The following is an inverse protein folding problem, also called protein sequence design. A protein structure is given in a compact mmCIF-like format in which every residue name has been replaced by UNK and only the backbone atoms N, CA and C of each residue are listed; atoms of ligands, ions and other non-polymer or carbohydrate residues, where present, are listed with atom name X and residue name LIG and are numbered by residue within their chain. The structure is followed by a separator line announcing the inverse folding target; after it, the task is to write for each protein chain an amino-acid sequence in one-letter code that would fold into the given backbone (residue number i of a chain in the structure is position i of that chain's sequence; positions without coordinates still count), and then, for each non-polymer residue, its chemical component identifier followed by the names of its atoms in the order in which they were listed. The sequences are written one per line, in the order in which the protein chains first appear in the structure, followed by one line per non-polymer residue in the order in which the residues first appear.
data_IF_195354664747
#
_entry.id   IF_195354664747
#
_cell.length_a   1.000
_cell.length_b   1.000
_cell.length_c   1.000
_cell.angle_alpha   90.00
_cell.angle_beta   90.00
_cell.angle_gamma   90.00
#
_symmetry.space_group_name_H-M   'P 1'
#
loop_
_entity.id
_entity.type
_entity.pdbx_description
1 polymer ?
#
# COMPACT_ATOMS: atom_id res chain seq x y z
N UNK A 1 -0.63 -18.97 -3.72
CA UNK A 1 -1.18 -18.26 -2.94
C UNK A 1 -0.47 -16.77 -3.07
N UNK A 2 -1.13 -15.62 -3.37
CA UNK A 2 -0.58 -14.38 -3.62
C UNK A 2 -0.29 -13.96 -2.26
N UNK A 3 1.10 -13.17 -2.50
CA UNK A 3 1.44 -12.16 -1.43
C UNK A 3 1.86 -11.04 -2.09
N UNK A 4 1.25 -10.17 -1.77
CA UNK A 4 1.24 -8.77 -2.06
C UNK A 4 2.29 -7.96 -1.39
N UNK A 5 2.86 -6.74 -1.73
CA UNK A 5 3.60 -6.16 -1.10
C UNK A 5 3.58 -4.35 -1.60
N UNK A 6 3.39 -3.58 0.01
CA UNK A 6 2.82 -1.89 -0.28
C UNK A 6 4.41 -1.64 0.21
N UNK A 7 4.25 -0.51 -0.69
CA UNK A 7 5.52 0.11 -0.75
C UNK A 7 4.85 1.77 0.03
N UNK A 8 5.71 2.19 0.99
CA UNK A 8 5.38 4.21 1.06
C UNK A 8 6.37 4.86 1.02
N UNK A 9 6.30 5.21 0.22
CA UNK A 9 8.17 6.17 0.16
C UNK A 9 7.82 7.53 1.09
N UNK A 10 8.68 7.65 2.09
CA UNK A 10 8.93 9.12 2.97
C UNK A 10 7.22 9.15 3.46
N UNK A 11 6.81 8.31 4.01
CA UNK A 11 5.22 8.66 4.25
C UNK A 11 5.33 9.49 5.79
N UNK A 12 4.07 10.62 5.84
CA UNK A 12 4.25 12.04 6.64
C UNK A 12 3.47 11.62 8.14
N UNK A 13 2.59 11.18 7.33
CA UNK A 13 1.12 11.01 8.19
C UNK A 13 0.79 10.07 9.44
N UNK A 14 1.64 9.83 10.47
CA UNK A 14 1.54 8.30 11.52
C UNK A 14 -0.02 7.74 11.43
N UNK A 15 -0.95 8.47 11.36
CA UNK A 15 -2.97 8.51 11.13
C UNK A 15 -2.92 7.16 10.16
N UNK A 16 -2.58 7.62 8.55
CA UNK A 16 -2.25 7.05 7.27
C UNK A 16 -1.45 5.94 7.87
N UNK A 17 -0.46 5.64 7.84
CA UNK A 17 0.52 4.45 7.98
C UNK A 17 -0.13 3.56 8.87
N UNK A 18 -0.75 3.75 9.90
CA UNK A 18 -1.88 3.01 10.95
C UNK A 18 -2.74 2.32 10.39
N UNK A 19 -3.32 2.82 9.59
CA UNK A 19 -4.67 2.60 9.02
C UNK A 19 -4.00 1.47 7.62
N UNK A 20 -2.98 1.85 7.02
CA UNK A 20 -2.56 1.22 5.79
C UNK A 20 -1.59 -0.43 6.89
N UNK A 21 -1.45 0.20 7.88
CA UNK A 21 -0.83 -1.43 8.42
C UNK A 21 -1.96 -2.17 9.00
N UNK A 22 -2.93 -1.60 9.19
CA UNK A 22 -4.26 -2.49 9.23
C UNK A 22 -4.67 -3.00 8.69
N UNK A 23 -4.45 -2.38 7.44
CA UNK A 23 -5.06 -3.01 5.76
C UNK A 23 -4.18 -4.06 5.50
N UNK A 24 -2.76 -4.14 5.78
CA UNK A 24 -2.09 -5.07 5.63
C UNK A 24 -1.86 -6.07 6.17
N UNK A 25 -2.10 -5.79 7.37
CA UNK A 25 -2.44 -7.10 8.68
C UNK A 25 -3.65 -8.18 8.25
N UNK A 26 -4.76 -7.50 7.61
CA UNK A 26 -6.30 -7.89 7.07
C UNK A 26 -6.07 -8.88 5.84
N UNK A 27 -5.30 -8.38 5.22
CA UNK A 27 -5.02 -9.40 3.96
C UNK A 27 -3.43 -10.10 3.69
N UNK A 28 -3.02 -10.25 4.87
CA UNK A 28 -1.45 -10.75 4.83
C UNK A 28 -0.41 -10.28 4.24
N UNK A 29 -0.87 -8.52 3.67
CA UNK A 29 0.22 -8.04 3.16
C UNK A 29 1.43 -7.32 3.55
N UNK A 30 2.54 -7.78 2.87
CA UNK A 30 4.03 -7.14 2.99
C UNK A 30 3.89 -5.70 3.47
N UNK A 31 4.37 -4.93 4.28
CA UNK A 31 4.61 -3.52 4.43
C UNK A 31 6.11 -3.12 4.25
N UNK A 32 6.04 -1.86 2.96
CA UNK A 32 7.62 -1.65 3.06
C UNK A 32 7.93 -0.25 3.38
N UNK A 33 8.58 0.55 4.40
CA UNK A 33 8.58 1.96 4.72
C UNK A 33 9.97 2.05 4.50
N UNK A 34 9.91 3.32 2.95
CA UNK A 34 11.16 3.91 2.88
C UNK A 34 11.44 5.21 3.66
N UNK A 35 12.64 5.35 4.48
CA UNK A 35 12.46 6.53 5.45
C UNK A 35 13.29 7.62 4.36
N UNK A 36 12.94 9.23 5.12
CA UNK A 36 12.83 9.33 6.14
C UNK A 36 11.09 9.49 6.77
N UNK A 37 10.42 8.96 7.31
CA UNK A 37 9.05 9.03 8.36
C UNK A 37 8.97 10.59 9.23
N UNK A 38 7.99 10.66 8.70
CA UNK A 38 7.27 12.11 9.34
C UNK A 38 6.88 11.47 10.82
N UNK A 39 7.21 10.58 11.23
CA UNK A 39 6.83 10.00 12.12
C UNK A 39 8.37 8.88 13.17
N UNK A 40 8.13 8.46 14.27
CA UNK A 40 8.33 7.44 15.19
C UNK A 40 8.08 6.05 15.35
N UNK A 41 8.56 4.78 15.25
CA UNK A 41 8.36 3.67 14.93
C UNK A 41 8.55 2.85 16.12
N UNK A 42 8.91 3.88 17.33
CA UNK A 42 9.50 3.10 18.83
C UNK A 42 8.00 2.59 19.40
N UNK A 43 8.32 1.60 19.69
CA UNK A 43 7.19 0.86 20.75
C UNK A 43 6.48 1.86 21.56
N UNK A 44 6.75 2.77 22.30
CA UNK A 44 5.45 3.75 22.87
C UNK A 44 5.04 4.74 21.54
N UNK A 45 5.69 5.33 20.87
CA UNK A 45 4.83 5.58 19.64
C UNK A 45 3.74 4.94 19.17
N UNK A 46 3.87 3.76 18.70
CA UNK A 46 2.82 2.99 18.14
C UNK A 46 1.82 2.66 18.73
N UNK A 47 2.53 2.18 20.74
CA UNK A 47 1.09 2.27 21.67
C UNK A 47 0.44 3.41 21.69
N UNK A 48 1.11 4.15 21.44
CA UNK A 48 0.05 5.47 22.03
C UNK A 48 -0.86 5.73 20.68
N UNK A 49 -0.33 5.65 19.43
CA UNK A 49 -1.14 5.66 17.92
C UNK A 49 -1.93 4.66 18.11
N UNK A 50 -2.05 3.51 18.98
CA UNK A 50 -3.76 2.32 18.97
C UNK A 50 -2.83 1.39 17.93
N UNK A 51 -1.58 1.41 17.74
CA UNK A 51 -1.72 0.53 16.86
C UNK A 51 -1.01 -0.97 16.97
N UNK A 52 -2.13 -1.29 18.03
CA UNK A 52 -1.52 -3.02 18.59
C UNK A 52 -1.64 -4.10 17.52
N UNK A 53 -1.66 -3.89 16.59
CA UNK A 53 -1.92 -5.17 15.49
C UNK A 53 -0.19 -4.83 14.94
N UNK A 54 0.43 -4.06 15.18
CA UNK A 54 1.71 -3.37 14.41
C UNK A 54 2.38 -4.88 14.85
N UNK A 55 2.62 -5.74 16.09
CA UNK A 55 3.16 -6.43 16.22
C UNK A 55 2.93 -7.70 15.01
N UNK A 56 1.82 -7.98 14.54
CA UNK A 56 1.65 -8.93 13.57
C UNK A 56 1.96 -8.46 12.38
N UNK A 57 2.72 -7.24 11.83
CA UNK A 57 2.66 -6.92 10.49
C UNK A 57 3.48 -7.33 10.42
N UNK A 58 4.27 -8.02 8.43
CA UNK A 58 5.73 -8.17 8.12
C UNK A 58 5.72 -6.84 7.65
N UNK A 59 6.81 -5.77 8.66
CA UNK A 59 7.30 -4.65 8.12
C UNK A 59 8.57 -4.74 7.85
N UNK A 60 9.42 -4.15 7.07
CA UNK A 60 10.68 -3.76 6.56
C UNK A 60 10.66 -2.28 6.62
N UNK A 61 11.76 -1.54 7.06
CA UNK A 61 12.23 -0.44 6.77
C UNK A 61 13.30 -0.14 5.73
N UNK A 62 13.38 1.07 4.94
CA UNK A 62 14.49 1.24 4.33
C UNK A 62 15.02 2.51 4.27
N UNK A 63 16.41 2.85 4.14
CA UNK A 63 17.27 4.16 4.54
C UNK A 63 17.05 5.28 3.53
N UNK A 64 17.07 4.83 2.49
CA UNK A 64 16.07 5.82 1.29
C UNK A 64 15.33 4.82 -0.15
N UNK A 65 15.07 5.17 -0.98
CA UNK A 65 14.80 4.60 -2.46
C UNK A 65 15.72 3.80 -2.48
N UNK A 66 16.59 3.75 -2.40
CA UNK A 66 17.70 3.45 -3.50
C UNK A 66 18.44 2.32 -2.58
N UNK A 67 18.53 2.26 -1.25
CA UNK A 67 18.44 0.99 -0.54
C UNK A 67 17.13 0.07 -1.13
N UNK A 68 15.89 0.75 -0.72
CA UNK A 68 14.69 -0.44 -1.26
C UNK A 68 15.28 -0.88 -2.37
N UNK A 69 15.35 -0.20 -3.91
CA UNK A 69 15.96 -0.90 -5.05
C UNK A 69 17.05 -2.14 -4.99
N UNK A 70 18.01 -1.29 -3.83
CA UNK A 70 18.87 -2.44 -4.00
C UNK A 70 18.90 -3.58 -3.31
N UNK A 71 17.94 -3.71 -2.27
CA UNK A 71 17.80 -5.01 -1.31
C UNK A 71 16.10 -5.61 -2.14
N UNK A 72 15.68 -5.15 -2.93
CA UNK A 72 14.51 -5.94 -4.21
C UNK A 72 14.73 -5.74 -5.10
N UNK A 73 15.58 -6.57 -6.13
CA UNK A 73 16.47 -6.05 -7.39
C UNK A 73 15.18 -6.28 -8.16
N UNK A 74 14.36 -7.65 -7.98
CA UNK A 74 13.96 -8.95 -8.77
C UNK A 74 12.52 -7.85 -8.92
N UNK A 75 11.93 -6.91 -7.37
CA UNK A 75 10.72 -6.76 -7.24
C UNK A 75 9.94 -6.19 -9.01
N UNK A 76 9.17 -6.32 -8.83
CA UNK A 76 8.31 -6.03 -10.23
C UNK A 76 7.21 -4.78 -9.23
N UNK A 77 7.38 -3.26 -9.32
CA UNK A 77 6.49 -2.41 -9.10
C UNK A 77 5.67 -1.37 -9.74
N UNK A 78 4.65 -1.70 -9.44
CA UNK A 78 3.58 -0.71 -9.65
C UNK A 78 3.65 1.28 -9.24
N UNK A 79 3.47 2.16 -9.76
CA UNK A 79 3.97 3.50 -9.46
C UNK A 79 2.46 3.89 -8.82
N UNK A 80 1.95 3.97 -8.02
CA UNK A 80 0.52 4.81 -7.58
C UNK A 80 0.44 6.27 -7.28
N UNK A 81 0.17 6.92 -8.88
CA UNK A 81 -0.01 8.51 -8.72
C UNK A 81 -1.14 8.95 -9.76
N UNK A 82 -1.22 10.28 -9.37
CA UNK A 82 -2.44 11.37 -9.64
C UNK A 82 -2.30 11.26 -11.11
N UNK A 83 -0.79 10.68 -11.67
CA UNK A 83 -0.18 11.36 -12.96
C UNK A 83 -0.04 10.45 -13.84
N UNK A 84 -0.75 9.09 -13.67
CA UNK A 84 -0.50 8.28 -14.80
C UNK A 84 -1.84 8.35 -15.84
N UNK A 85 -1.17 8.02 -16.86
CA UNK A 85 -2.12 7.44 -17.96
C UNK A 85 -3.26 6.57 -18.04
N UNK A 86 -2.72 5.89 -17.42
CA UNK A 86 -2.96 4.12 -17.08
C UNK A 86 -3.97 4.40 -15.67
N UNK A 87 -5.41 3.48 -15.84
CA UNK A 87 -6.42 3.35 -14.18
C UNK A 87 -5.71 2.41 -13.71
N UNK A 88 -5.47 2.33 -12.40
CA UNK A 88 -5.11 0.85 -11.70
C UNK A 88 -5.77 0.04 -12.31
N UNK A 89 -6.98 -0.62 -12.90
CA UNK A 89 -7.37 -1.61 -13.19
C UNK A 89 -6.98 -2.02 -14.44
N UNK A 90 -6.24 -1.11 -15.09
CA UNK A 90 -5.78 -1.28 -16.35
C UNK A 90 -4.19 -2.65 -16.49
N UNK A 91 -3.94 -2.93 -15.53
CA UNK A 91 -2.40 -3.85 -14.98
C UNK A 91 -3.05 -4.89 -14.15
N UNK A 92 -2.11 -5.51 -14.57
CA UNK A 92 -2.17 -6.99 -14.53
C UNK A 92 -1.38 -7.33 -12.44
N UNK A 93 -1.90 -7.16 -11.66
CA UNK A 93 -1.12 -7.67 -10.11
C UNK A 93 -0.66 -8.71 -10.01
N UNK A 94 0.78 -8.79 -10.49
CA UNK A 94 1.11 -10.34 -10.51
C UNK A 94 1.62 -11.15 -8.84
N UNK A 95 1.53 -12.18 -8.19
CA UNK A 95 1.97 -12.79 -7.21
C UNK A 95 2.95 -12.00 -7.01
N UNK A 96 3.35 -11.81 -5.32
CA UNK A 96 4.89 -10.86 -5.02
C UNK A 96 5.00 -9.67 -5.63
N UNK A 97 4.06 -9.51 -6.50
CA UNK A 97 4.16 -7.29 -7.02
C UNK A 97 4.25 -6.50 -6.02
N UNK A 98 4.35 -5.50 -6.12
CA UNK A 98 5.00 -4.40 -5.13
C UNK A 98 4.25 -3.26 -5.68
N UNK A 99 3.54 -2.54 -5.25
CA UNK A 99 2.65 -1.20 -5.23
C UNK A 99 3.19 0.07 -4.10
N UNK A 100 3.64 0.92 -4.89
CA UNK A 100 4.27 2.02 -4.25
C UNK A 100 3.38 3.19 -4.54
N UNK A 101 3.27 4.18 -3.27
CA UNK A 101 2.77 5.07 -2.99
C UNK A 101 3.88 6.14 -2.64
N UNK A 102 3.85 7.65 -3.07
CA UNK A 102 3.96 8.42 -2.19
C UNK A 102 3.61 8.98 -1.06
N UNK A 103 4.36 9.84 -0.68
CA UNK A 103 4.14 10.83 0.77
C UNK A 103 3.13 11.88 0.38
N UNK A 104 2.23 11.65 1.76
CA UNK A 104 1.12 12.43 1.18
C UNK A 104 1.09 13.71 0.69
N UNK A 105 2.29 14.95 1.12
CA UNK A 105 2.36 16.30 0.81
C UNK A 105 2.74 16.41 -0.65
N UNK A 106 3.25 15.62 -1.49
CA UNK A 106 3.91 15.77 -3.04
C UNK A 106 3.51 14.46 -3.96
N UNK A 107 3.33 13.11 -2.89
CA UNK A 107 3.65 11.95 -4.13
C UNK A 107 4.99 11.25 -4.34
N UNK A 108 4.67 10.74 -5.24
CA UNK A 108 6.45 9.78 -5.85
C UNK A 108 6.71 10.71 -6.58
N UNK A 109 8.28 10.97 -6.78
CA UNK A 109 8.66 12.45 -7.44
C UNK A 109 8.99 11.58 -8.89
N UNK A 110 8.58 12.85 -9.38
CA UNK A 110 8.45 12.58 -11.47
C UNK A 110 9.53 11.90 -11.60
N UNK A 111 10.90 12.05 -11.17
CA UNK A 111 12.13 11.33 -11.46
C UNK A 111 11.87 9.93 -11.93
N UNK A 112 11.13 9.51 -10.97
CA UNK A 112 11.09 7.70 -10.50
C UNK A 112 9.78 7.55 -11.84
N UNK A 113 9.24 8.20 -11.38
CA UNK A 113 7.75 8.08 -12.68
C UNK A 113 7.87 7.71 -13.97
N UNK A 114 9.06 8.97 -14.24
CA UNK A 114 9.74 8.94 -15.64
C UNK A 114 10.25 7.78 -16.12
N UNK A 115 11.31 6.80 -15.23
CA UNK A 115 11.63 5.77 -15.63
C UNK A 115 10.66 4.85 -15.74
N UNK A 116 9.12 5.01 -15.40
CA UNK A 116 8.24 3.40 -15.00
C UNK A 116 7.47 3.86 -15.49
N UNK A 117 6.90 4.78 -16.76
CA UNK A 117 5.64 4.93 -17.27
C UNK A 117 4.81 3.97 -17.36
N UNK A 118 5.48 2.59 -17.85
CA UNK A 118 4.25 1.59 -18.27
C UNK A 118 3.61 1.12 -16.76
N UNK A 119 4.35 1.25 -15.88
CA UNK A 119 3.31 0.78 -14.18
C UNK A 119 3.23 1.89 -13.67
N UNK A 120 3.13 3.21 -13.75
CA UNK A 120 2.52 4.25 -13.20
C UNK A 120 0.97 3.99 -13.42
N UNK A 121 0.37 3.88 -12.28
CA UNK A 121 -1.19 3.56 -12.49
C UNK A 121 -1.76 4.90 -12.03
N UNK A 122 -3.32 4.73 -11.98
CA UNK A 122 -3.91 6.18 -11.21
C UNK A 122 -5.45 5.74 -10.89
N UNK A 123 -6.00 6.14 -9.16
CA UNK A 123 -7.43 5.66 -9.19
C UNK A 123 -8.11 7.34 -10.12
N UNK A 124 -9.35 6.78 -10.71
CA UNK A 124 -10.07 7.72 -11.23
C UNK A 124 -10.76 8.96 -10.57
N UNK A 125 -10.67 9.80 -10.68
CA UNK A 125 -11.72 10.97 -9.58
C UNK A 125 -12.81 11.95 -11.15
N UNK A 126 -13.27 12.38 -10.62
CA UNK A 126 -14.55 12.90 -11.30
C UNK A 126 -13.34 14.33 -12.01
N UNK A 127 -12.98 14.93 -11.26
CA UNK A 127 -11.71 16.41 -11.54
C UNK A 127 -10.53 15.94 -10.92
N UNK A 128 -9.43 16.62 -11.63
CA UNK A 128 -7.79 16.22 -11.19
C UNK A 128 -7.89 17.38 -9.54
N UNK A 129 -8.73 17.80 -9.18
CA UNK A 129 -8.51 18.60 -8.41
C UNK A 129 -7.57 18.19 -6.68
N UNK A 130 -7.48 17.38 -5.92
CA UNK A 130 -6.74 16.63 -5.21
C UNK A 130 -6.58 15.25 -5.35
N UNK A 131 -5.80 14.43 -4.64
CA UNK A 131 -5.64 13.55 -4.46
C UNK A 131 -6.39 12.35 -3.54
N UNK A 132 -6.73 11.64 -3.13
CA UNK A 132 -7.50 10.65 -2.00
C UNK A 132 -6.82 10.43 -1.29
N UNK A 133 -6.89 10.05 0.08
CA UNK A 133 -5.92 9.93 1.58
C UNK A 133 -5.67 8.88 0.93
N UNK A 134 -4.13 8.73 1.41
CA UNK A 134 -3.08 7.58 1.07
C UNK A 134 -3.87 6.63 1.77
N UNK A 135 -4.11 6.37 3.14
CA UNK A 135 -4.52 5.10 3.30
C UNK A 135 -5.55 4.15 2.85
N UNK A 136 -6.76 5.12 2.08
CA UNK A 136 -7.86 4.88 1.11
C UNK A 136 -7.19 4.53 -0.24
N UNK A 137 -6.66 5.29 -0.46
CA UNK A 137 -5.64 4.56 -1.67
C UNK A 137 -5.00 3.64 -2.22
N UNK A 138 -4.22 3.14 -0.71
CA UNK A 138 -4.04 1.91 -0.56
C UNK A 138 -4.50 0.99 -0.78
N UNK A 139 -5.88 1.06 0.09
CA UNK A 139 -7.08 -0.07 0.46
C UNK A 139 -7.66 -0.53 -1.21
N UNK A 140 -8.04 0.90 -2.20
CA UNK A 140 -8.35 0.91 -3.34
C UNK A 140 -7.97 -0.33 -4.22
N UNK A 141 -6.27 0.30 -4.08
CA UNK A 141 -5.63 0.03 -5.05
C UNK A 141 -5.10 -2.07 -4.98
N UNK A 142 -5.00 -2.10 -3.30
CA UNK A 142 -4.59 -2.99 -3.16
C UNK A 142 -5.74 -4.36 -3.11
N UNK A 143 -7.26 -3.89 -3.24
CA UNK A 143 -8.09 -5.04 -2.91
C UNK A 143 -8.37 -5.22 -4.61
N UNK A 144 -8.40 -4.14 -5.54
CA UNK A 144 -8.10 -5.02 -6.99
C UNK A 144 -7.09 -5.38 -6.89
N UNK A 145 -5.74 -5.49 -6.83
CA UNK A 145 -5.14 -6.69 -6.76
C UNK A 145 -5.46 -7.91 -6.34
N UNK A 146 -6.26 -8.01 -4.92
CA UNK A 146 -6.49 -9.82 -4.06
C UNK A 146 -7.53 -9.56 -5.08
N UNK A 147 -8.41 -8.87 -5.65
CA UNK A 147 -9.62 -9.70 -6.83
C UNK A 147 -8.92 -9.91 -7.85
N UNK A 148 -8.24 -10.09 -8.63
CA UNK A 148 -7.17 -9.76 -9.73
C UNK A 148 -6.81 -11.42 -9.25
N UNK A 149 -6.40 -11.26 -7.99
CA UNK A 149 -5.65 -12.78 -7.68
C UNK A 149 -6.52 -13.86 -7.07
N UNK A 150 -8.04 -13.55 -7.12
CA UNK A 150 -9.57 -14.42 -6.51
C UNK A 150 -9.42 -14.04 -4.97
N UNK A 151 -9.03 -12.96 -4.51
CA UNK A 151 -9.01 -13.23 -3.07
C UNK A 151 -8.49 -14.34 -2.41
N UNK A 152 -7.42 -15.18 -3.08
CA UNK A 152 -6.90 -16.17 -2.56
C UNK A 152 -6.41 -16.00 -0.92
N UNK A 153 -6.46 -17.42 -0.17
CA UNK A 153 -6.18 -17.34 1.21
C UNK A 153 -7.01 -16.33 2.16
N UNK A 154 -8.15 -15.66 1.72
CA UNK A 154 -8.96 -14.89 2.35
C UNK A 154 -10.23 -15.45 2.72
N UNK A 155 -11.05 -15.04 3.75
CA UNK A 155 -12.34 -15.45 4.60
C UNK A 155 -12.82 -14.93 3.17
N UNK A 156 -14.04 -15.31 2.36
CA UNK A 156 -14.96 -14.88 1.54
C UNK A 156 -16.63 -15.00 2.13
N UNK A 157 -16.78 -15.37 2.96
CA UNK A 157 -18.48 -15.17 3.48
C UNK A 157 -18.06 -15.10 5.17
N UNK A 158 -19.06 -14.39 5.35
CA UNK A 158 -19.73 -14.42 6.87
C UNK A 158 -20.27 -14.83 7.78
N UNK A 159 -20.80 -14.80 8.44
CA UNK A 159 -22.18 -15.79 9.47
C UNK A 159 -22.09 -14.32 10.54
N UNK A 160 -24.04 -14.56 10.65
CA UNK A 160 -24.18 -14.02 11.89
C UNK A 160 -23.90 -14.50 13.62
N UNK A 161 -23.99 -13.84 14.52
CA UNK A 161 -23.51 -13.76 15.79
C UNK A 161 -25.06 -14.67 16.60
N UNK A 162 -26.01 -14.41 16.28
CA UNK A 162 -27.25 -14.49 17.36
C UNK A 162 -28.26 -15.18 16.13
N UNK A 163 -28.25 -15.33 14.82
CA UNK A 163 -28.95 -15.84 13.87
C UNK A 163 -28.37 -16.36 12.86
N UNK A 164 -29.01 -16.85 11.98
CA UNK A 164 -28.52 -17.60 10.74
C UNK A 164 -29.22 -16.82 9.60
N UNK A 165 -28.29 -16.90 8.25
CA UNK A 165 -29.03 -16.03 7.26
C UNK A 165 -29.75 -16.53 6.31
N UNK A 166 -30.29 -17.58 6.72
CA UNK A 166 -31.56 -18.73 5.83
C UNK A 166 -32.91 -17.42 6.45
#
# INVERSE_FOLDING_TARGET
MAKLNIVLLEPEIPANTGNIGRTCVATDTKLHLIEPLGFSLSEKALKRAGMDYWKDLDVTTYLDYEDFVEKNPNAKIYYATTKAIKTYTDVQYEDDCYIMFGKESAGIPEEILMEHKENCVRIPMINDIRSLNLSNSVAIVLYEALRQNQFDHMQLKGQLHNHTWE
#
